data_IF_870345482482
#
_entry.id   IF_870345482482
#
_cell.length_a   1.000
_cell.length_b   1.000
_cell.length_c   1.000
_cell.angle_alpha   90.00
_cell.angle_beta   90.00
_cell.angle_gamma   90.00
#
_symmetry.space_group_name_H-M   'P 1'
#
loop_
_entity.id
_entity.type
_entity.pdbx_description
1 polymer ?
#
# COMPACT_ATOMS: atom_id res chain seq x y z
N UNK A 1 -12.38 -34.45 52.90
CA UNK A 1 -12.81 -34.77 51.80
C UNK A 1 -12.66 -33.38 51.15
N UNK A 2 -11.30 -33.35 50.12
CA UNK A 2 -10.67 -32.30 48.81
C UNK A 2 -11.46 -32.54 47.91
N UNK A 3 -11.87 -32.43 47.52
CA UNK A 3 -12.69 -31.89 45.95
C UNK A 3 -11.87 -31.51 45.27
N UNK A 4 -10.76 -31.77 44.67
CA UNK A 4 -10.47 -31.51 42.89
C UNK A 4 -11.23 -29.81 42.23
N UNK A 5 -10.54 -28.76 43.18
CA UNK A 5 -10.20 -27.84 42.43
C UNK A 5 -8.74 -27.43 41.31
N UNK A 6 -7.85 -28.31 41.46
CA UNK A 6 -7.41 -28.40 40.50
C UNK A 6 -7.63 -28.96 38.95
N UNK A 7 -8.55 -29.51 38.42
CA UNK A 7 -8.66 -30.05 37.45
C UNK A 7 -9.45 -28.96 36.74
N UNK A 8 -10.14 -28.13 37.39
CA UNK A 8 -10.89 -26.79 36.52
C UNK A 8 -9.91 -25.79 36.00
N UNK A 9 -8.91 -25.81 36.47
CA UNK A 9 -7.80 -24.67 36.07
C UNK A 9 -6.76 -25.14 34.94
N UNK A 10 -6.57 -26.63 34.95
CA UNK A 10 -6.22 -27.38 33.68
C UNK A 10 -6.47 -27.20 32.22
N UNK A 11 -7.92 -27.22 32.49
CA UNK A 11 -8.98 -27.30 30.98
C UNK A 11 -9.25 -25.68 30.51
N UNK A 12 -8.68 -24.65 30.97
CA UNK A 12 -9.11 -23.22 30.68
C UNK A 12 -7.17 -23.20 29.52
N UNK A 13 -6.25 -23.87 29.02
CA UNK A 13 -5.46 -23.53 28.24
C UNK A 13 -5.29 -24.53 27.10
N UNK A 14 -6.49 -24.28 26.38
CA UNK A 14 -6.94 -24.70 24.87
C UNK A 14 -7.93 -24.41 23.87
N UNK A 15 -8.08 -22.64 24.25
CA UNK A 15 -8.24 -22.50 23.24
C UNK A 15 -7.68 -22.74 21.77
N UNK A 16 -8.00 -22.99 20.74
CA UNK A 16 -7.14 -23.00 19.79
C UNK A 16 -6.51 -21.97 19.15
N UNK A 17 -5.28 -21.44 19.44
CA UNK A 17 -4.88 -20.49 18.79
C UNK A 17 -5.01 -20.56 17.18
N UNK A 18 -6.12 -19.65 17.03
CA UNK A 18 -7.20 -19.73 15.71
C UNK A 18 -5.60 -19.44 14.82
N UNK A 19 -5.10 -20.19 14.17
CA UNK A 19 -3.94 -19.76 13.31
C UNK A 19 -4.29 -18.34 12.57
N UNK A 20 -2.97 -17.71 13.44
CA UNK A 20 -2.59 -16.69 12.52
C UNK A 20 -2.43 -17.16 11.48
N UNK A 21 -3.56 -16.63 10.52
CA UNK A 21 -3.63 -16.84 8.84
C UNK A 21 -2.43 -16.00 8.46
N UNK A 22 -1.42 -16.81 8.38
CA UNK A 22 -0.12 -15.96 7.86
C UNK A 22 -0.55 -15.67 6.08
N UNK A 23 -0.80 -14.57 6.00
CA UNK A 23 -1.16 -14.12 4.39
C UNK A 23 0.57 -14.56 3.70
N UNK A 24 0.30 -15.33 2.46
CA UNK A 24 1.23 -15.21 1.45
C UNK A 24 0.47 -14.35 0.47
N UNK A 25 1.68 -13.38 -0.13
CA UNK A 25 1.39 -12.89 -1.62
C UNK A 25 2.81 -13.10 -2.05
N UNK A 26 2.07 -13.65 -3.27
CA UNK A 26 3.08 -14.40 -4.77
C UNK A 26 2.63 -13.66 -5.53
N UNK A 27 3.52 -12.72 -6.37
CA UNK A 27 3.51 -12.53 -7.70
C UNK A 27 2.93 -13.59 -9.19
N UNK A 28 2.52 -13.83 -9.62
CA UNK A 28 2.37 -14.32 -11.19
C UNK A 28 3.15 -14.23 -11.58
N UNK A 29 3.88 -15.24 -13.01
CA UNK A 29 4.53 -14.01 -14.03
C UNK A 29 3.88 -13.44 -15.37
N UNK A 30 4.23 -12.76 -15.52
CA UNK A 30 3.09 -11.48 -16.48
C UNK A 30 4.16 -11.34 -17.26
N UNK A 31 3.99 -11.56 -18.64
CA UNK A 31 4.62 -11.30 -19.84
C UNK A 31 3.81 -9.95 -20.47
N UNK A 32 4.57 -9.03 -21.01
CA UNK A 32 4.15 -7.81 -20.75
C UNK A 32 3.95 -7.78 -22.47
N UNK A 33 2.55 -7.50 -23.04
CA UNK A 33 2.49 -7.71 -24.60
C UNK A 33 2.34 -6.45 -25.13
N UNK A 34 1.91 -5.13 -24.30
CA UNK A 34 2.00 -3.73 -25.24
C UNK A 34 2.85 -2.29 -25.13
N UNK A 35 3.39 -2.10 -26.13
CA UNK A 35 3.97 -0.56 -25.81
C UNK A 35 3.45 0.49 -25.57
N UNK A 36 3.23 0.96 -24.56
CA UNK A 36 2.50 2.08 -24.19
C UNK A 36 1.79 2.38 -23.24
N UNK A 37 2.10 1.22 -21.82
CA UNK A 37 0.96 1.98 -20.26
C UNK A 37 1.81 2.20 -19.37
N UNK A 38 3.10 3.46 -19.51
CA UNK A 38 4.11 3.99 -18.49
C UNK A 38 3.01 3.91 -17.04
N UNK A 39 2.03 4.30 -16.78
CA UNK A 39 1.26 3.88 -15.69
C UNK A 39 0.66 3.23 -14.90
N UNK A 40 0.50 1.84 -16.03
CA UNK A 40 0.18 0.40 -15.20
C UNK A 40 1.56 -0.02 -14.45
N UNK A 41 2.61 0.27 -14.90
CA UNK A 41 4.49 -0.39 -15.12
C UNK A 41 4.57 0.19 -13.30
N UNK A 42 4.02 1.63 -13.40
CA UNK A 42 4.23 2.52 -11.92
C UNK A 42 3.75 1.60 -10.65
N UNK A 43 2.23 1.47 -10.95
CA UNK A 43 1.11 0.97 -9.81
C UNK A 43 2.04 -0.37 -9.35
N UNK A 44 2.32 -1.04 -10.75
CA UNK A 44 2.56 -2.41 -10.37
C UNK A 44 4.42 -2.43 -9.37
N UNK A 45 5.15 -1.37 -10.14
CA UNK A 45 6.50 -1.13 -9.53
C UNK A 45 6.49 -1.02 -8.17
N UNK A 46 5.56 0.12 -7.89
CA UNK A 46 5.34 0.64 -6.27
C UNK A 46 4.76 -0.11 -5.16
N UNK A 47 3.52 -1.75 -5.75
CA UNK A 47 3.41 -2.45 -5.12
C UNK A 47 4.37 -3.41 -5.28
N UNK A 48 5.49 -4.18 -6.06
CA UNK A 48 6.44 -5.10 -6.19
C UNK A 48 7.41 -4.40 -4.67
N UNK A 49 8.00 -2.73 -5.07
CA UNK A 49 9.26 -2.48 -4.27
C UNK A 49 8.38 -3.00 -2.45
N UNK A 50 6.88 -2.19 -2.24
CA UNK A 50 6.25 -2.85 -0.86
C UNK A 50 6.94 -4.22 -0.33
N UNK A 51 5.83 -5.24 -1.69
CA UNK A 51 6.43 -6.87 -0.98
C UNK A 51 7.72 -7.67 -1.07
N UNK A 52 8.78 -6.69 -1.76
CA UNK A 52 10.04 -6.74 -2.18
C UNK A 52 11.01 -6.55 -0.67
N UNK A 53 10.38 -5.46 -0.21
CA UNK A 53 11.20 -4.48 0.72
C UNK A 53 10.89 -5.55 2.19
N UNK A 54 10.07 -6.27 2.19
CA UNK A 54 9.85 -7.68 3.34
C UNK A 54 9.80 -6.41 4.47
N UNK A 55 9.80 -5.46 4.79
CA UNK A 55 9.28 -4.56 6.12
C UNK A 55 8.04 -4.98 6.80
N UNK A 56 7.14 -5.05 6.31
CA UNK A 56 5.40 -5.46 6.69
C UNK A 56 5.22 -6.74 6.38
N UNK A 57 4.57 -7.04 7.74
CA UNK A 57 3.90 -8.67 7.46
C UNK A 57 3.00 -8.86 6.85
N UNK A 58 3.29 -9.52 5.52
CA UNK A 58 2.41 -9.58 4.45
C UNK A 58 0.95 -9.78 4.65
N UNK A 59 0.71 -10.13 6.22
CA UNK A 59 -0.86 -9.27 6.43
C UNK A 59 -1.27 -7.80 6.61
N UNK A 60 -0.35 -7.42 7.39
CA UNK A 60 -0.17 -6.19 7.44
C UNK A 60 -0.05 -5.37 6.38
N UNK A 61 0.65 -5.56 5.22
CA UNK A 61 1.27 -4.67 4.01
C UNK A 61 -0.38 -5.39 3.08
N UNK A 62 -1.09 -6.23 3.05
CA UNK A 62 -2.35 -6.72 2.70
C UNK A 62 -3.41 -5.76 3.03
N UNK A 63 -3.38 -5.85 4.10
CA UNK A 63 -5.11 -5.19 4.98
C UNK A 63 -4.71 -3.86 5.17
N UNK A 64 -3.46 -3.32 5.40
CA UNK A 64 -3.53 -2.01 5.95
C UNK A 64 -2.80 -0.77 4.66
N UNK A 65 -2.44 -1.35 3.34
CA UNK A 65 -2.03 -0.91 2.51
C UNK A 65 -2.75 -0.96 1.31
N UNK A 66 -2.58 -2.69 1.02
CA UNK A 66 -3.29 -2.73 -0.57
C UNK A 66 -5.06 -2.59 -0.16
N UNK A 67 -5.55 -3.31 0.64
CA UNK A 67 -6.85 -2.95 1.07
C UNK A 67 -7.49 -2.18 1.73
N UNK A 68 -6.49 -1.02 2.16
CA UNK A 68 -6.51 0.42 2.78
C UNK A 68 -7.82 1.33 2.43
N UNK A 69 -9.00 1.73 2.64
CA UNK A 69 -10.17 2.68 2.09
C UNK A 69 -9.79 3.59 1.64
N UNK A 70 -8.25 4.25 2.31
CA UNK A 70 -7.43 5.51 1.56
C UNK A 70 -7.16 5.06 0.64
N UNK A 71 -6.73 3.84 -0.09
CA UNK A 71 -6.35 3.17 -1.40
C UNK A 71 -7.15 2.36 -2.27
N UNK A 72 -8.59 3.31 -1.86
CA UNK A 72 -9.46 2.98 -2.77
C UNK A 72 -9.51 3.41 -4.00
N UNK A 73 -9.74 2.54 -5.16
CA UNK A 73 -9.75 2.18 -6.62
C UNK A 73 -11.07 3.07 -7.36
N UNK A 74 -11.92 2.29 -6.59
CA UNK A 74 -13.32 2.38 -7.20
C UNK A 74 -14.27 2.45 -5.58
N UNK A 75 -15.62 3.59 -5.92
CA UNK A 75 -16.65 2.88 -5.00
C UNK A 75 -17.50 2.93 -5.85
N UNK A 76 -18.65 1.85 -5.60
CA UNK A 76 -19.90 2.13 -6.45
C UNK A 76 -20.96 2.62 -5.77
N UNK A 77 -22.21 2.62 -6.42
CA UNK A 77 -23.20 3.72 -5.74
C UNK A 77 -24.18 2.56 -4.77
N UNK A 78 -23.83 1.50 -4.53
CA UNK A 78 -24.27 0.75 -3.47
C UNK A 78 -22.78 0.34 -2.25
N UNK A 79 -21.93 1.69 -2.34
CA UNK A 79 -21.12 1.47 -1.28
C UNK A 79 -19.84 0.59 -1.16
N UNK A 80 -19.89 -0.21 -2.69
CA UNK A 80 -18.78 -1.60 -2.49
C UNK A 80 -17.24 -0.75 -2.74
N UNK A 81 -16.43 -0.99 -1.67
CA UNK A 81 -15.02 -0.40 -2.52
C UNK A 81 -14.39 -1.08 -3.21
N UNK A 82 -14.23 -1.11 -4.68
CA UNK A 82 -12.71 -1.79 -5.16
C UNK A 82 -11.71 -1.02 -4.42
N UNK A 83 -10.42 -1.99 -3.69
CA UNK A 83 -9.17 -1.87 -3.48
C UNK A 83 -8.04 -2.11 -4.70
N UNK A 84 -7.09 -1.69 -4.17
CA UNK A 84 -6.27 -1.78 -5.17
C UNK A 84 -5.70 -3.37 -5.72
N UNK A 85 -5.71 -3.97 -5.40
CA UNK A 85 -6.17 -5.75 -5.58
C UNK A 85 -7.70 -6.03 -5.07
N UNK A 86 -8.29 -6.66 -6.12
CA UNK A 86 -9.36 -6.88 -6.33
C UNK A 86 -9.23 -9.04 -6.61
N UNK A 87 -10.12 -9.32 -5.95
CA UNK A 87 -10.76 -10.96 -6.25
C UNK A 87 -10.83 -11.21 -7.31
N UNK A 88 -10.62 -11.93 -8.50
CA UNK A 88 -10.61 -11.99 -9.81
C UNK A 88 -12.19 -12.28 -10.04
N UNK A 89 -13.04 -12.67 -9.29
CA UNK A 89 -14.68 -12.50 -9.69
C UNK A 89 -15.16 -11.06 -9.50
N UNK A 90 -14.54 -10.66 -8.30
CA UNK A 90 -15.20 -9.04 -8.22
C UNK A 90 -14.72 -8.35 -9.40
N UNK A 91 -13.47 -8.44 -10.08
CA UNK A 91 -12.80 -7.28 -10.70
C UNK A 91 -13.33 -8.24 -11.90
N UNK A 92 -13.80 -9.13 -12.36
CA UNK A 92 -14.79 -9.20 -13.62
C UNK A 92 -16.21 -8.88 -13.48
N UNK A 93 -16.89 -8.51 -11.84
CA UNK A 93 -18.13 -8.17 -11.90
C UNK A 93 -18.20 -6.56 -12.54
N UNK A 94 -16.57 -5.76 -12.14
CA UNK A 94 -16.26 -4.48 -11.91
C UNK A 94 -16.12 -3.84 -13.58
N UNK A 95 -15.84 -5.06 -14.45
CA UNK A 95 -15.91 -4.83 -15.71
C UNK A 95 -17.13 -4.18 -16.94
N UNK A 96 -18.67 -4.51 -16.08
CA UNK A 96 -19.35 -4.17 -16.83
C UNK A 96 -20.31 -3.08 -16.94
N UNK A 97 -20.32 -2.46 -18.42
CA UNK A 97 -21.04 -1.59 -18.61
C UNK A 97 -22.03 -0.37 -17.88
N UNK A 98 -22.89 -1.76 -17.22
CA UNK A 98 -23.93 -1.02 -16.25
C UNK A 98 -24.08 -0.21 -14.88
N UNK A 99 -22.41 -0.06 -14.68
CA UNK A 99 -22.12 0.27 -13.43
C UNK A 99 -21.58 1.70 -13.81
N UNK A 100 -21.85 2.40 -15.01
CA UNK A 100 -21.24 3.81 -15.54
C UNK A 100 -19.88 3.47 -15.36
N UNK A 101 -19.24 2.93 -15.08
CA UNK A 101 -17.98 2.89 -15.50
C UNK A 101 -17.49 1.77 -16.48
N UNK A 102 -16.37 2.04 -17.28
CA UNK A 102 -15.24 1.05 -18.01
C UNK A 102 -14.29 0.57 -17.29
N UNK A 103 -13.89 -0.25 -16.54
CA UNK A 103 -12.57 -0.47 -16.38
C UNK A 103 -12.49 -1.37 -17.23
N UNK A 104 -11.44 -0.73 -18.01
CA UNK A 104 -10.23 -1.36 -18.75
C UNK A 104 -9.54 -3.07 -18.44
N UNK A 105 -9.95 -3.97 -17.68
CA UNK A 105 -8.93 -5.27 -17.59
C UNK A 105 -8.49 -5.23 -19.01
N UNK A 106 -6.78 -5.47 -18.69
CA UNK A 106 -6.45 -5.34 -19.64
C UNK A 106 -6.13 -6.67 -19.91
N UNK A 107 -6.08 -7.18 -21.01
CA UNK A 107 -6.72 -8.01 -21.96
C UNK A 107 -5.42 -9.74 -21.14
N UNK A 108 -4.64 -8.75 -20.62
CA UNK A 108 -3.71 -9.77 -19.87
C UNK A 108 -3.75 -8.93 -18.61
N UNK A 109 -4.10 -9.24 -17.12
CA UNK A 109 -4.08 -8.59 -16.05
C UNK A 109 -2.69 -9.00 -15.41
N UNK A 110 -2.24 -8.20 -14.35
CA UNK A 110 -1.42 -8.62 -13.28
C UNK A 110 -2.12 -9.17 -12.06
N UNK A 111 -1.61 -10.33 -11.56
CA UNK A 111 -2.36 -11.26 -10.84
C UNK A 111 -1.54 -11.58 -10.09
N UNK A 112 -1.96 -11.67 -8.26
CA UNK A 112 -1.16 -11.31 -7.09
C UNK A 112 -1.73 -12.98 -6.38
N UNK A 113 -0.79 -13.81 -6.36
CA UNK A 113 -1.98 -14.79 -5.50
C UNK A 113 -1.69 -14.56 -3.78
N UNK A 114 -3.10 -14.31 -3.11
CA UNK A 114 -3.23 -14.18 -1.75
C UNK A 114 -3.76 -15.49 -1.34
N UNK A 115 -2.50 -15.85 -0.56
CA UNK A 115 -3.00 -17.52 0.24
C UNK A 115 -3.81 -18.48 -0.96
N UNK A 116 -2.91 -17.93 -2.25
CA UNK A 116 -3.23 -18.92 -3.50
C UNK A 116 -4.61 -18.82 -3.98
N UNK A 117 -5.49 -17.63 -3.33
CA UNK A 117 -6.84 -16.66 -4.28
C UNK A 117 -6.20 -16.16 -5.28
N UNK A 118 -6.62 -15.67 -6.54
CA UNK A 118 -6.02 -14.77 -7.27
C UNK A 118 -6.67 -13.64 -7.39
N UNK A 119 -6.06 -12.55 -6.71
CA UNK A 119 -6.31 -11.13 -7.07
C UNK A 119 -5.24 -10.43 -8.16
N UNK A 120 -6.74 -9.54 -9.03
CA UNK A 120 -6.13 -8.70 -10.14
C UNK A 120 -5.46 -7.09 -9.30
N UNK A 121 -4.36 -6.72 -9.95
CA UNK A 121 -4.41 -5.44 -10.05
C UNK A 121 -5.22 -4.97 -10.77
N UNK A 122 -5.62 -3.64 -10.21
CA UNK A 122 -6.89 -2.80 -11.03
C UNK A 122 -5.61 -1.20 -11.22
N UNK A 123 -5.07 -1.36 -12.83
CA UNK A 123 -4.21 -0.70 -13.26
C UNK A 123 -5.15 0.46 -14.30
N UNK A 124 -6.02 0.35 -14.31
CA UNK A 124 -6.21 1.29 -15.61
C UNK A 124 -8.05 1.58 -15.13
N UNK A 125 -8.79 2.70 -14.96
CA UNK A 125 -9.71 3.34 -15.61
C UNK A 125 -10.06 4.45 -16.95
N UNK A 126 -10.37 3.79 -17.83
CA UNK A 126 -10.61 4.94 -18.99
C UNK A 126 -11.64 5.74 -18.75
N UNK A 127 -11.27 6.89 -18.62
CA UNK A 127 -12.20 8.11 -18.78
C UNK A 127 -11.68 8.26 -20.21
N UNK A 128 -11.94 7.89 -21.07
CA UNK A 128 -12.02 7.87 -22.90
C UNK A 128 -12.37 9.85 -23.14
N UNK A 129 -13.69 10.62 -22.00
CA UNK A 129 -14.01 11.47 -22.14
C UNK A 129 -14.31 12.17 -20.68
N UNK A 130 -13.35 13.03 -20.41
CA UNK A 130 -13.66 14.09 -19.44
C UNK A 130 -11.99 15.12 -19.34
N UNK A 131 -12.50 16.09 -19.71
CA UNK A 131 -11.67 17.43 -19.30
C UNK A 131 -11.54 17.41 -17.76
N UNK A 132 -10.69 18.04 -17.17
CA UNK A 132 -11.02 18.93 -15.76
C UNK A 132 -11.44 19.89 -16.01
N UNK A 133 -12.96 19.95 -15.52
CA UNK A 133 -13.77 21.29 -15.29
C UNK A 133 -13.59 21.50 -14.13
N UNK A 134 -13.24 23.00 -14.07
CA UNK A 134 -11.99 23.50 -12.81
C UNK A 134 -13.42 24.06 -11.80
N UNK A 135 -14.13 24.05 -12.04
CA UNK A 135 -15.35 24.03 -10.77
C UNK A 135 -15.81 23.27 -9.96
N UNK A 136 -15.11 22.22 -10.07
CA UNK A 136 -15.55 20.99 -8.96
C UNK A 136 -14.76 20.95 -7.70
N UNK A 137 -14.98 21.84 -6.94
CA UNK A 137 -14.36 22.25 -6.03
C UNK A 137 -15.42 22.04 -4.37
N UNK A 138 -16.58 22.23 -4.73
CA UNK A 138 -17.45 21.52 -3.78
C UNK A 138 -18.86 20.82 -4.05
N UNK A 139 -18.46 20.02 -4.88
CA UNK A 139 -19.33 18.85 -4.51
C UNK A 139 -18.55 17.67 -4.51
N UNK A 140 -18.78 16.41 -3.67
CA UNK A 140 -18.74 15.68 -2.71
C UNK A 140 -17.94 14.17 -4.47
N UNK A 141 -17.20 13.83 -4.28
CA UNK A 141 -16.50 13.12 -5.27
C UNK A 141 -16.85 11.79 -6.08
N UNK A 142 -17.35 12.63 -7.35
CA UNK A 142 -18.04 11.15 -7.84
C UNK A 142 -16.86 10.53 -8.49
N UNK A 143 -16.78 9.05 -8.72
CA UNK A 143 -15.45 8.13 -9.23
C UNK A 143 -14.88 7.98 -10.57
N UNK A 144 -14.48 8.82 -10.98
CA UNK A 144 -13.85 9.25 -12.02
C UNK A 144 -12.53 9.47 -11.73
N UNK A 145 -11.86 8.45 -12.09
CA UNK A 145 -9.68 8.49 -11.59
C UNK A 145 -9.64 9.21 -13.21
N UNK A 146 -9.08 10.08 -13.15
CA UNK A 146 -8.07 10.68 -13.87
C UNK A 146 -6.31 10.64 -13.36
N UNK A 147 -5.57 10.67 -14.07
CA UNK A 147 -4.00 10.89 -13.74
C UNK A 147 -3.61 11.31 -12.61
N UNK A 148 -4.37 12.15 -12.25
CA UNK A 148 -4.63 13.55 -10.64
C UNK A 148 -4.84 11.60 -9.55
N UNK A 149 -5.91 11.10 -9.88
CA UNK A 149 -6.31 9.89 -8.54
C UNK A 149 -5.21 8.67 -9.07
N UNK A 150 -4.33 8.89 -9.97
CA UNK A 150 -3.37 7.91 -9.74
C UNK A 150 -2.12 8.40 -9.01
N UNK A 151 -1.98 9.73 -9.11
CA UNK A 151 -1.20 10.37 -7.90
C UNK A 151 -1.43 10.26 -7.00
N UNK A 152 -2.86 10.38 -6.72
CA UNK A 152 -3.33 10.14 -5.19
C UNK A 152 -3.19 8.93 -4.39
N UNK A 153 -3.44 7.67 -5.55
CA UNK A 153 -3.60 6.46 -4.73
C UNK A 153 -1.55 5.85 -4.69
N UNK A 154 -0.71 6.55 -5.52
CA UNK A 154 0.87 6.49 -5.63
C UNK A 154 1.13 7.05 -4.16
N UNK A 155 0.63 7.83 -3.91
CA UNK A 155 0.89 9.02 -2.73
C UNK A 155 -0.15 8.03 -1.31
N UNK A 156 -0.91 7.87 -1.54
CA UNK A 156 -1.81 7.41 -0.38
C UNK A 156 -0.96 5.92 -0.35
N UNK A 157 -1.43 5.02 -1.37
CA UNK A 157 0.12 3.46 -1.05
C UNK A 157 1.10 3.92 -0.15
N UNK A 158 1.78 5.16 -0.22
CA UNK A 158 3.17 5.24 0.72
C UNK A 158 3.08 5.80 1.63
N UNK A 159 1.92 6.70 1.99
CA UNK A 159 1.70 7.03 3.14
C UNK A 159 1.34 5.75 4.26
N UNK A 160 0.21 4.75 3.91
CA UNK A 160 -0.32 4.07 4.44
C UNK A 160 0.81 3.13 4.78
N UNK A 161 2.10 2.62 3.78
CA UNK A 161 2.96 1.97 4.01
C UNK A 161 4.16 2.57 5.08
N UNK A 162 4.25 3.37 5.01
CA UNK A 162 5.18 4.31 6.01
C UNK A 162 4.32 3.82 7.37
N UNK A 163 3.03 4.51 7.41
CA UNK A 163 2.18 4.38 8.88
C UNK A 163 2.50 3.31 9.21
N UNK A 164 1.62 2.04 8.66
CA UNK A 164 1.89 1.10 9.17
C UNK A 164 3.45 0.00 9.65
N UNK A 165 4.04 0.48 8.46
CA UNK A 165 5.51 0.11 9.35
C UNK A 165 5.71 0.95 10.64
N UNK A 166 5.48 2.15 11.15
CA UNK A 166 5.95 2.84 11.80
C UNK A 166 5.24 2.69 12.95
N UNK A 167 3.61 2.12 13.17
CA UNK A 167 2.98 1.68 14.27
C UNK A 167 3.71 0.10 14.54
N UNK A 168 4.08 -0.89 13.27
CA UNK A 168 4.72 -2.07 13.72
C UNK A 168 5.85 -1.98 14.18
N UNK A 169 6.47 -1.09 14.54
CA UNK A 169 8.00 -0.85 15.15
C UNK A 169 7.46 -0.12 16.50
N UNK A 170 6.61 0.90 16.86
CA UNK A 170 6.30 1.29 17.99
C UNK A 170 5.21 0.06 18.90
N UNK A 171 4.47 -1.09 18.44
CA UNK A 171 3.88 -2.31 18.64
C UNK A 171 5.08 -3.12 19.31
N UNK A 172 6.46 -3.14 18.58
CA UNK A 172 7.44 -3.83 18.99
C UNK A 172 8.54 -3.59 19.78
N UNK A 173 8.23 -1.84 19.87
CA UNK A 173 9.00 -1.55 21.19
C UNK A 173 8.64 -1.52 22.51
N UNK A 174 7.14 -1.85 22.62
CA UNK A 174 6.73 -1.55 23.86
C UNK A 174 6.90 -3.09 24.80
N UNK A 175 7.55 -4.24 24.20
CA UNK A 175 8.47 -4.90 24.53
C UNK A 175 9.92 -4.85 24.78
N UNK A 176 10.34 -4.51 25.87
CA UNK A 176 11.71 -4.49 26.81
C UNK A 176 12.51 -5.45 26.08
N UNK A 177 12.87 -5.71 24.47
CA UNK A 177 13.73 -6.36 24.04
C UNK A 177 15.23 -5.36 24.05
N UNK A 178 16.21 -6.04 23.37
CA UNK A 178 17.60 -5.98 23.00
C UNK A 178 17.38 -4.76 22.06
N UNK A 179 16.85 -4.75 21.20
CA UNK A 179 16.57 -4.04 20.05
C UNK A 179 16.14 -2.49 20.08
N UNK A 180 15.23 -2.63 21.03
CA UNK A 180 14.64 -1.08 21.27
C UNK A 180 15.12 0.10 20.78
N UNK A 181 16.23 0.30 21.08
CA UNK A 181 17.22 1.64 20.33
C UNK A 181 17.21 1.71 18.79
N UNK A 182 17.46 0.23 18.39
CA UNK A 182 17.10 0.43 17.14
C UNK A 182 15.87 0.58 16.34
N UNK A 183 14.81 -0.05 16.85
CA UNK A 183 13.82 0.41 16.48
C UNK A 183 13.32 1.85 16.67
N UNK A 184 13.60 2.18 17.81
CA UNK A 184 13.44 3.72 18.01
C UNK A 184 13.71 4.59 16.81
N UNK A 185 15.65 4.37 16.97
CA UNK A 185 15.66 5.32 15.71
C UNK A 185 15.62 4.93 14.47
N UNK A 186 15.13 3.72 14.12
CA UNK A 186 14.31 3.09 12.85
C UNK A 186 12.90 4.24 12.86
N UNK A 187 12.22 3.95 13.81
CA UNK A 187 11.18 4.57 13.94
C UNK A 187 11.08 6.70 13.26
N UNK A 188 12.01 7.36 13.95
CA UNK A 188 12.76 8.30 13.73
C UNK A 188 12.98 8.66 12.49
N UNK A 189 13.35 7.50 11.86
CA UNK A 189 13.76 7.75 10.54
C UNK A 189 12.92 7.60 9.47
N UNK A 190 11.89 6.65 9.35
CA UNK A 190 10.67 6.22 8.71
C UNK A 190 9.99 7.56 9.27
N UNK A 191 9.45 8.28 10.56
CA UNK A 191 9.10 9.37 10.37
C UNK A 191 9.53 10.98 9.64
N UNK A 192 10.57 10.80 9.93
CA UNK A 192 11.37 11.69 9.00
C UNK A 192 11.39 11.92 7.29
N UNK A 193 11.73 10.38 7.16
CA UNK A 193 11.07 9.93 5.37
C UNK A 193 9.51 10.27 4.95
N UNK A 194 9.03 10.18 5.94
CA UNK A 194 7.56 9.89 5.55
C UNK A 194 7.23 11.67 5.57
N UNK A 195 7.46 12.20 6.15
CA UNK A 195 7.39 13.69 6.56
C UNK A 195 7.91 14.45 5.31
N UNK A 196 9.03 14.50 4.59
CA UNK A 196 9.51 14.56 3.68
C UNK A 196 8.85 14.09 2.31
N UNK A 197 8.59 13.07 2.08
CA UNK A 197 7.79 12.65 1.22
C UNK A 197 6.34 13.38 1.49
N UNK A 198 5.58 13.54 1.94
CA UNK A 198 4.50 14.43 2.02
C UNK A 198 4.66 15.60 2.03
N UNK A 199 5.81 16.41 2.37
CA UNK A 199 5.79 17.91 1.76
C UNK A 199 6.50 17.79 0.13
N UNK A 200 7.18 16.83 -0.27
CA UNK A 200 6.91 17.05 -1.36
C UNK A 200 5.90 16.25 -2.49
N UNK A 201 5.15 15.90 -1.98
CA UNK A 201 3.41 15.98 -2.62
C UNK A 201 3.04 17.18 -2.55
N UNK A 202 2.70 17.55 -1.41
CA UNK A 202 2.56 19.22 -1.47
C UNK A 202 3.14 20.11 -2.18
N UNK A 203 4.32 19.97 -2.26
CA UNK A 203 5.02 20.67 -3.76
C UNK A 203 4.55 20.66 -5.01
N UNK A 204 4.58 19.02 -5.28
CA UNK A 204 4.02 18.75 -6.24
C UNK A 204 2.44 19.15 -6.70
N UNK A 205 1.64 19.47 -5.54
CA UNK A 205 0.21 19.63 -5.74
C UNK A 205 0.46 21.31 -6.46
N UNK A 206 1.22 22.26 -5.05
CA UNK A 206 0.87 23.75 -5.20
C UNK A 206 1.64 24.44 -6.29
N UNK A 207 2.32 24.31 -7.13
CA UNK A 207 3.36 24.71 -7.92
C UNK A 207 2.53 24.60 -9.47
N UNK A 208 0.86 24.59 -9.33
CA UNK A 208 0.00 24.25 -11.06
C UNK A 208 0.44 22.76 -11.34
N UNK A 209 1.78 22.32 -11.17
CA UNK A 209 1.88 21.21 -11.64
C UNK A 209 0.68 20.17 -11.34
N UNK A 210 -0.85 20.38 -11.18
CA UNK A 210 -1.71 20.42 -11.11
C UNK A 210 -1.42 18.61 -11.92
N UNK A 211 -1.28 17.40 -11.29
CA UNK A 211 -1.64 15.85 -11.85
C UNK A 211 -2.45 15.79 -12.91
N UNK A 212 -1.65 17.02 -14.00
CA UNK A 212 -2.08 17.32 -15.14
C UNK A 212 -1.35 16.52 -16.36
N UNK A 213 -2.30 15.85 -17.18
CA UNK A 213 -1.42 14.72 -18.27
C UNK A 213 -0.54 15.15 -19.36
N UNK A 214 -0.31 17.01 -19.15
CA UNK A 214 0.90 17.69 -19.81
C UNK A 214 1.97 18.29 -18.78
N UNK A 215 1.79 17.98 -17.48
CA UNK A 215 2.91 18.50 -16.66
C UNK A 215 3.99 17.23 -16.35
N UNK A 216 4.84 17.52 -15.79
CA UNK A 216 6.25 16.44 -15.25
C UNK A 216 6.16 15.83 -13.85
N UNK A 217 4.53 16.22 -12.88
CA UNK A 217 4.60 15.69 -11.77
C UNK A 217 3.97 14.39 -11.62
N UNK A 218 4.10 13.97 -12.63
CA UNK A 218 3.56 12.58 -12.25
C UNK A 218 4.85 11.58 -12.10
N UNK A 219 5.96 11.71 -13.52
CA UNK A 219 6.93 11.38 -13.63
C UNK A 219 7.85 11.68 -12.34
N UNK A 220 7.85 13.24 -11.69
CA UNK A 220 8.75 13.82 -10.48
C UNK A 220 8.41 12.73 -9.54
N UNK A 221 7.12 12.47 -9.06
CA UNK A 221 6.57 12.01 -7.81
C UNK A 221 6.72 10.42 -7.91
N UNK A 222 7.01 9.74 -9.39
CA UNK A 222 7.26 8.54 -9.86
C UNK A 222 9.12 8.27 -8.79
N UNK A 223 9.45 8.71 -10.12
CA UNK A 223 11.21 9.52 -9.34
C UNK A 223 11.43 9.18 -8.41
N UNK A 224 10.84 10.00 -7.16
CA UNK A 224 10.97 10.36 -6.15
C UNK A 224 10.06 9.15 -5.03
N UNK A 225 9.13 8.40 -5.51
CA UNK A 225 9.06 7.43 -4.87
C UNK A 225 9.84 6.44 -4.93
N UNK A 226 9.95 6.09 -6.46
CA UNK A 226 11.17 4.93 -6.44
C UNK A 226 12.89 4.91 -6.02
N UNK A 227 13.18 6.43 -5.70
CA UNK A 227 14.21 7.11 -4.64
C UNK A 227 14.33 6.53 -3.24
N UNK A 228 12.53 6.55 -2.92
CA UNK A 228 12.82 6.74 -1.45
C UNK A 228 13.50 5.41 -0.56
N UNK A 229 14.40 5.69 -0.11
CA UNK A 229 15.05 4.73 0.72
C UNK A 229 14.84 3.31 1.30
N UNK A 230 14.00 3.57 2.61
CA UNK A 230 13.41 2.25 3.14
C UNK A 230 12.74 1.64 2.26
N UNK A 231 11.70 2.41 1.14
CA UNK A 231 10.76 1.09 0.23
C UNK A 231 11.91 0.36 -0.36
N UNK A 232 13.19 0.76 -1.07
CA UNK A 232 14.57 0.12 -1.78
C UNK A 232 15.09 -0.72 -0.88
N UNK A 233 15.20 -0.90 0.37
CA UNK A 233 15.96 -1.28 1.35
C UNK A 233 15.82 -2.51 1.29
N UNK A 234 16.32 -3.05 2.27
CA UNK A 234 16.23 -4.69 2.43
C UNK A 234 16.16 -4.84 3.91
N UNK A 235 15.97 -5.94 5.02
CA UNK A 235 16.22 -6.37 6.61
C UNK A 235 17.73 -6.12 6.26
N UNK A 236 18.36 -5.42 7.62
CA UNK A 236 19.88 -5.73 7.90
C UNK A 236 20.42 -4.31 6.76
N UNK A 237 20.06 -4.15 6.36
CA UNK A 237 20.14 -2.51 5.28
C UNK A 237 20.59 -1.62 6.29
N UNK A 238 21.62 -0.87 6.31
CA UNK A 238 21.98 0.07 6.59
C UNK A 238 21.91 1.56 6.23
N UNK A 239 20.64 2.43 7.07
CA UNK A 239 20.61 3.78 6.37
C UNK A 239 21.34 4.48 7.32
N UNK A 240 21.10 6.06 6.82
CA UNK A 240 22.08 6.92 7.77
C UNK A 240 20.90 7.87 7.93
N UNK A 241 20.73 7.77 9.48
CA UNK A 241 19.73 8.81 10.23
C UNK A 241 20.62 9.77 11.18
N UNK A 242 19.91 11.12 10.93
CA UNK A 242 20.92 12.20 11.32
C UNK A 242 20.52 12.34 13.38
N UNK A 243 19.66 11.27 13.84
CA UNK A 243 18.91 11.42 15.04
C UNK A 243 19.86 10.14 15.55
N UNK A 244 20.66 9.16 14.68
CA UNK A 244 20.91 8.35 16.28
C UNK A 244 22.48 8.86 16.06
N UNK A 245 23.10 8.09 17.44
CA UNK A 245 24.53 8.94 17.77
C UNK A 245 25.82 8.91 16.66
N UNK A 246 25.45 7.65 16.15
CA UNK A 246 26.83 6.73 14.78
C UNK A 246 26.07 7.49 13.10
N UNK A 247 25.00 7.84 13.67
CA UNK A 247 24.29 8.33 11.99
C UNK A 247 24.02 7.56 11.26
N UNK A 248 23.81 5.84 11.45
CA UNK A 248 23.41 4.78 10.87
C UNK A 248 22.06 4.32 11.76
N UNK A 249 20.92 3.65 10.97
CA UNK A 249 20.13 2.68 11.52
C UNK A 249 20.11 1.40 10.71
N UNK A 250 19.54 0.49 11.35
CA UNK A 250 19.41 -1.07 10.71
C UNK A 250 18.18 -1.23 10.55
N UNK A 251 18.28 -1.29 9.38
CA UNK A 251 16.16 -1.63 8.84
C UNK A 251 15.70 -2.95 9.36
N UNK A 252 15.32 -2.94 9.61
CA UNK A 252 13.97 -4.39 10.46
C UNK A 252 12.93 -4.52 9.65
N UNK A 253 12.81 -5.95 9.68
CA UNK A 253 11.74 -6.53 9.14
C UNK A 253 10.95 -6.34 10.64
N UNK A 254 9.48 -6.00 10.22
CA UNK A 254 7.80 -6.31 11.20
C UNK A 254 7.61 -7.73 11.56
N UNK A 255 8.69 -8.06 12.70
CA UNK A 255 8.03 -9.49 13.06
C UNK A 255 6.36 -9.79 13.28
#
# INVERSE_FOLDING_TARGET
MAINEDRLLQQRSALPLLATHTIKIEKLPHEERSKGKKTRQTVEQVVDMMIASGLLAERVLFEQVLHNPRVVWIMDDTGRSGYLLAREADATQLQTRKNGFTMYMPTNPIVYLVNGEPYHLLTRIDSTRSKPNIERLTREANPILSAARVNDCLAAMVVCFYEAYIHALADNMTRKTADFYTQFYMKQYAEQELARFTNKVAELNDNHMNWHPRGNGHQQLVDYITALPLLNSREGQVLSCAHHPQGVVTVISSS
#
